data_IF_024855682164
#
_entry.id   IF_024855682164
#
_cell.length_a   1.000
_cell.length_b   1.000
_cell.length_c   1.000
_cell.angle_alpha   90.00
_cell.angle_beta   90.00
_cell.angle_gamma   90.00
#
_symmetry.space_group_name_H-M   'P 1'
#
loop_
_entity.id
_entity.type
_entity.pdbx_description
1 polymer ?
#
# COMPACT_ATOMS: atom_id res chain seq x y z
N UNK A 1 -15.40 25.32 -3.06
CA UNK A 1 -15.85 23.73 -3.70
C UNK A 1 -14.61 23.53 -4.59
N UNK A 2 -13.64 23.06 -4.23
CA UNK A 2 -12.22 22.81 -5.51
C UNK A 2 -13.27 21.01 -6.37
N UNK A 3 -13.72 21.20 -7.76
CA UNK A 3 -14.04 20.11 -8.21
C UNK A 3 -12.21 19.78 -8.65
N UNK A 4 -11.71 18.80 -8.40
CA UNK A 4 -10.69 18.76 -9.24
C UNK A 4 -11.27 17.13 -10.13
N UNK A 5 -10.94 18.09 -11.85
CA UNK A 5 -11.18 17.00 -12.54
C UNK A 5 -10.63 15.79 -13.10
N UNK A 6 -11.37 14.28 -12.16
CA UNK A 6 -10.73 13.50 -12.28
C UNK A 6 -9.89 12.65 -13.15
N UNK A 7 -10.41 12.83 -14.49
CA UNK A 7 -10.02 12.11 -15.64
C UNK A 7 -8.47 11.57 -15.96
N UNK A 8 -7.93 11.64 -15.31
CA UNK A 8 -6.22 11.52 -14.80
C UNK A 8 -6.03 10.50 -13.93
N UNK A 9 -7.58 9.84 -12.97
CA UNK A 9 -7.34 9.46 -12.20
C UNK A 9 -8.02 7.80 -12.46
N UNK A 10 -8.55 7.80 -13.43
CA UNK A 10 -9.08 6.20 -13.99
C UNK A 10 -8.53 5.51 -14.63
N UNK A 11 -7.13 6.05 -15.14
CA UNK A 11 -5.73 4.64 -15.56
C UNK A 11 -5.36 4.70 -14.57
N UNK A 12 -5.11 5.23 -13.29
CA UNK A 12 -3.99 4.90 -12.18
C UNK A 12 -4.87 3.93 -11.52
N UNK A 13 -6.34 3.62 -11.48
CA UNK A 13 -7.05 3.22 -10.57
C UNK A 13 -6.88 1.51 -11.16
N UNK A 14 -6.72 1.15 -12.07
CA UNK A 14 -6.56 -0.51 -12.73
C UNK A 14 -6.08 -1.08 -11.81
N UNK A 15 -4.33 -0.86 -12.04
CA UNK A 15 -3.29 -1.14 -11.15
C UNK A 15 -3.51 -1.47 -9.95
N UNK A 16 -4.25 -0.56 -9.11
CA UNK A 16 -4.38 -0.43 -7.83
C UNK A 16 -5.62 -1.22 -7.84
N UNK A 17 -6.49 -1.70 -8.13
CA UNK A 17 -7.91 -2.14 -7.98
C UNK A 17 -7.18 -4.10 -8.22
N UNK A 18 -6.34 -4.56 -8.85
CA UNK A 18 -5.32 -5.53 -9.01
C UNK A 18 -4.72 -5.73 -7.76
N UNK A 19 -4.30 -4.79 -7.45
CA UNK A 19 -3.09 -5.06 -6.11
C UNK A 19 -3.81 -5.21 -5.21
N UNK A 20 -5.12 -4.65 -4.84
CA UNK A 20 -6.35 -5.06 -4.14
C UNK A 20 -6.63 -6.87 -3.44
N UNK A 21 -6.77 -7.46 -4.35
CA UNK A 21 -6.90 -9.36 -4.77
C UNK A 21 -6.35 -9.50 -4.47
N UNK A 22 -4.65 -9.45 -4.23
CA UNK A 22 -3.55 -9.39 -4.22
C UNK A 22 -3.51 -9.93 -2.53
N UNK A 23 -2.19 -11.38 -2.21
CA UNK A 23 -2.20 -10.84 -0.83
C UNK A 23 -1.41 -10.31 0.25
N UNK A 24 -1.92 -10.54 1.59
CA UNK A 24 -1.37 -9.57 2.46
C UNK A 24 0.25 -9.15 2.31
N UNK A 25 0.46 -10.42 2.60
CA UNK A 25 2.52 -10.46 2.26
C UNK A 25 2.99 -9.76 1.14
N UNK A 26 2.44 -10.37 0.25
CA UNK A 26 2.84 -9.84 -1.23
C UNK A 26 3.23 -8.09 -1.65
N UNK A 27 1.84 -7.50 -0.88
CA UNK A 27 1.82 -5.91 -0.50
C UNK A 27 2.45 -5.62 0.11
N UNK A 28 2.91 -6.41 0.99
CA UNK A 28 3.91 -5.83 2.25
C UNK A 28 5.72 -5.79 1.75
N UNK A 29 5.62 -6.89 1.08
CA UNK A 29 6.69 -7.27 -0.12
C UNK A 29 7.12 -5.92 -0.92
N UNK A 30 5.98 -5.58 -1.77
CA UNK A 30 5.48 -4.32 -2.24
C UNK A 30 6.18 -2.67 -1.92
N UNK A 31 5.13 -2.89 -0.92
CA UNK A 31 5.92 -1.70 0.16
C UNK A 31 6.68 -0.94 0.23
N UNK A 32 7.76 -2.64 0.54
CA UNK A 32 9.22 -2.29 1.09
C UNK A 32 9.75 -1.89 -0.26
N UNK A 33 9.20 -2.61 -1.39
CA UNK A 33 10.63 -2.25 -2.57
C UNK A 33 9.85 -0.54 -3.52
N UNK A 34 8.86 0.04 -2.89
CA UNK A 34 8.89 1.62 -3.29
C UNK A 34 9.86 2.50 -2.60
N UNK A 35 10.94 1.44 -2.21
CA UNK A 35 12.13 2.91 -1.99
C UNK A 35 13.42 2.39 -3.25
N UNK A 36 13.07 1.64 -3.69
CA UNK A 36 14.20 1.34 -4.91
C UNK A 36 13.35 1.19 -6.72
N UNK A 37 11.96 1.35 -6.16
CA UNK A 37 11.27 1.68 -7.79
C UNK A 37 10.11 2.49 -7.76
N UNK A 38 10.26 3.10 -9.07
CA UNK A 38 9.24 4.02 -9.20
C UNK A 38 7.92 4.58 -9.93
N UNK A 39 7.73 3.23 -10.30
CA UNK A 39 5.87 2.80 -10.61
C UNK A 39 5.48 1.58 -10.25
N UNK A 40 4.35 1.34 -10.19
CA UNK A 40 3.47 0.32 -9.11
C UNK A 40 3.59 -0.94 -10.25
N UNK A 41 3.83 -0.88 -11.08
CA UNK A 41 3.99 -2.28 -12.16
C UNK A 41 5.63 -3.08 -11.97
N UNK A 42 6.46 -1.59 -11.76
CA UNK A 42 7.56 -2.19 -11.74
C UNK A 42 7.65 -2.73 -10.17
N UNK A 43 7.29 -1.96 -9.13
CA UNK A 43 7.04 -2.25 -7.56
C UNK A 43 6.69 -4.20 -7.56
N UNK A 44 5.66 -4.05 -8.22
CA UNK A 44 4.76 -5.30 -8.00
C UNK A 44 5.88 -6.42 -8.77
N UNK A 45 6.35 -5.99 -9.87
CA UNK A 45 7.75 -7.11 -10.64
C UNK A 45 8.86 -7.20 -9.74
N UNK A 46 9.01 -6.35 -8.75
CA UNK A 46 9.97 -6.37 -7.80
C UNK A 46 9.53 -7.32 -7.36
N UNK A 47 8.84 -7.09 -6.20
CA UNK A 47 8.12 -8.00 -5.14
C UNK A 47 8.56 -9.50 -6.02
N UNK A 48 7.77 -9.93 -7.26
CA UNK A 48 7.92 -10.90 -7.63
C UNK A 48 8.65 -11.97 -7.60
N UNK A 49 9.94 -10.99 -8.10
CA UNK A 49 11.11 -11.44 -8.24
C UNK A 49 12.26 -11.89 -6.93
N UNK A 50 11.70 -11.21 -5.96
CA UNK A 50 12.31 -11.23 -4.54
C UNK A 50 11.83 -12.59 -4.22
N UNK A 51 10.44 -13.10 -4.19
CA UNK A 51 9.98 -14.23 -3.76
C UNK A 51 10.89 -15.42 -5.03
N UNK A 52 10.76 -15.35 -5.96
CA UNK A 52 11.08 -16.53 -6.69
C UNK A 52 12.89 -16.62 -7.19
N UNK A 53 13.35 -15.65 -7.17
CA UNK A 53 15.06 -15.60 -7.14
C UNK A 53 16.17 -14.67 -6.45
N UNK A 54 15.65 -13.90 -5.81
CA UNK A 54 16.07 -13.09 -4.67
C UNK A 54 16.23 -11.98 -5.76
N UNK A 55 15.62 -10.45 -5.28
CA UNK A 55 15.86 -8.71 -6.26
C UNK A 55 17.37 -8.63 -5.91
N UNK A 56 18.00 -7.94 -6.83
CA UNK A 56 19.02 -7.02 -6.72
C UNK A 56 19.38 -6.10 -5.89
N UNK A 57 18.14 -5.83 -4.94
CA UNK A 57 17.91 -4.99 -4.52
C UNK A 57 17.79 -5.44 -3.00
N UNK A 58 16.78 -6.15 -2.75
CA UNK A 58 16.18 -6.99 -1.25
C UNK A 58 16.00 -8.12 -1.74
N UNK A 59 16.15 -9.33 -0.99
CA UNK A 59 15.84 -10.76 -0.65
C UNK A 59 13.50 -10.47 -0.56
N UNK A 60 12.92 -11.39 -0.38
CA UNK A 60 12.10 -11.54 0.00
C UNK A 60 11.73 -11.08 1.50
N UNK A 61 12.24 -12.14 2.48
CA UNK A 61 12.44 -11.41 3.68
C UNK A 61 12.47 -9.71 3.77
N UNK A 62 13.36 -9.21 3.74
CA UNK A 62 14.10 -7.64 3.75
C UNK A 62 13.37 -6.96 2.91
N UNK A 63 12.37 -7.54 1.85
CA UNK A 63 11.00 -6.46 1.14
C UNK A 63 9.99 -6.74 2.41
N UNK A 64 9.52 -7.52 2.72
CA UNK A 64 8.47 -8.12 3.72
C UNK A 64 8.53 -7.20 5.23
N UNK A 65 9.80 -7.29 5.66
CA UNK A 65 10.08 -6.46 7.42
C UNK A 65 10.30 -4.81 6.70
N UNK A 66 10.71 -4.32 5.73
CA UNK A 66 10.26 -2.95 5.11
C UNK A 66 9.33 -2.83 5.06
N UNK A 67 8.20 -3.55 4.39
CA UNK A 67 6.84 -3.09 4.02
C UNK A 67 5.83 -3.34 5.54
N UNK A 68 6.56 -4.13 6.36
CA UNK A 68 5.57 -3.73 7.71
C UNK A 68 6.45 -2.49 8.38
N UNK A 69 7.39 -2.64 7.99
CA UNK A 69 7.93 -1.05 9.11
C UNK A 69 7.25 0.24 8.64
N UNK A 70 7.39 0.49 7.50
CA UNK A 70 6.46 1.20 6.63
C UNK A 70 4.84 1.35 6.91
N UNK A 71 4.04 0.28 7.14
CA UNK A 71 2.85 0.18 7.29
C UNK A 71 2.82 0.57 8.64
N UNK A 72 3.57 0.05 9.61
CA UNK A 72 3.54 0.73 11.21
C UNK A 72 3.90 2.04 11.37
N UNK A 73 4.51 2.68 10.48
CA UNK A 73 5.08 4.04 10.61
C UNK A 73 4.08 5.33 10.23
N UNK A 74 3.22 4.51 8.82
CA UNK A 74 2.16 5.48 8.90
C UNK A 74 1.07 5.52 9.18
N UNK A 75 0.54 3.83 9.78
CA UNK A 75 -0.89 3.34 9.90
C UNK A 75 -1.22 4.46 11.14
N UNK A 76 -0.12 5.06 11.94
CA UNK A 76 -0.73 6.09 13.14
C UNK A 76 -1.21 6.84 12.99
N UNK A 77 -0.06 7.54 12.16
CA UNK A 77 -0.82 8.92 10.82
C UNK A 77 -2.31 8.86 10.40
N UNK A 78 -2.27 7.67 9.64
CA UNK A 78 -3.92 7.75 9.13
C UNK A 78 -4.74 7.78 10.05
N UNK A 79 -4.74 7.06 11.10
CA UNK A 79 -5.30 7.11 12.21
C UNK A 79 -6.00 8.52 12.89
N UNK A 80 -4.86 9.01 13.09
CA UNK A 80 -5.02 10.51 13.74
C UNK A 80 -5.60 11.58 12.36
N UNK A 81 -5.29 11.22 10.97
CA UNK A 81 -5.84 12.33 10.32
C UNK A 81 -7.13 11.45 9.87
N UNK A 82 -8.07 10.99 10.85
CA UNK A 82 -9.55 9.98 10.37
C UNK A 82 -9.85 9.26 9.80
N UNK A 83 -8.74 8.86 8.65
CA UNK A 83 -9.13 8.42 7.25
C UNK A 83 -9.29 7.10 7.72
N UNK A 84 -9.64 6.33 8.75
CA UNK A 84 -10.15 5.45 9.10
C UNK A 84 -12.29 5.32 8.93
N UNK A 85 -12.39 6.15 8.97
CA UNK A 85 -14.15 6.07 7.46
C UNK A 85 -14.43 5.98 6.81
N UNK A 86 -13.09 6.08 5.84
CA UNK A 86 -13.38 5.98 4.54
C UNK A 86 -13.59 4.71 3.80
N UNK A 87 -13.11 3.58 4.67
CA UNK A 87 -13.24 2.85 4.07
C UNK A 87 -14.68 1.78 4.29
N UNK A 88 -15.30 1.97 4.94
CA UNK A 88 -16.79 1.22 4.88
C UNK A 88 -17.68 1.92 4.39
N UNK A 89 -17.61 3.04 3.20
CA UNK A 89 -19.32 3.74 2.56
C UNK A 89 -18.43 3.65 1.27
N UNK A 90 -18.94 2.54 0.19
CA UNK A 90 -18.54 2.94 -1.49
C UNK A 90 -18.38 1.78 -2.10
N UNK A 91 -18.35 1.86 -3.83
CA UNK A 91 -17.86 0.59 -4.31
C UNK A 91 -16.41 0.46 -4.45
N UNK A 92 -15.55 -0.41 -4.04
CA UNK A 92 -14.34 -1.23 -4.13
C UNK A 92 -13.65 0.47 -5.22
N UNK A 93 -13.85 0.97 -5.84
CA UNK A 93 -13.36 2.03 -6.81
C UNK A 93 -13.57 3.10 -6.11
N UNK A 94 -14.16 3.48 -5.33
CA UNK A 94 -14.47 4.96 -5.04
C UNK A 94 -13.63 4.99 -3.59
N UNK A 95 -13.77 3.52 -2.82
CA UNK A 95 -12.99 3.60 -1.70
C UNK A 95 -11.29 3.98 -1.95
N UNK A 96 -11.25 2.98 -3.23
CA UNK A 96 -9.46 3.54 -3.18
C UNK A 96 -9.16 5.09 -4.20
N UNK A 97 -10.22 5.58 -4.86
CA UNK A 97 -9.92 6.89 -5.19
C UNK A 97 -9.81 7.88 -4.17
N UNK A 98 -10.84 7.88 -2.90
CA UNK A 98 -11.01 8.45 -1.58
C UNK A 98 -9.70 7.96 -0.70
N UNK A 99 -9.49 6.98 -0.53
CA UNK A 99 -7.87 6.19 0.09
C UNK A 99 -6.73 7.13 -0.40
N UNK A 100 -6.98 7.06 -1.75
CA UNK A 100 -5.26 7.39 -2.57
C UNK A 100 -5.44 8.71 -2.40
N UNK A 101 -6.33 9.49 -2.35
CA UNK A 101 -5.99 11.08 -2.25
C UNK A 101 -5.35 11.52 -0.85
N UNK A 102 -6.55 11.05 0.01
CA UNK A 102 -6.31 11.25 1.49
C UNK A 102 -4.74 10.88 1.61
N UNK A 103 -4.28 9.75 1.94
CA UNK A 103 -3.11 9.20 1.40
C UNK A 103 -2.23 9.96 1.22
N UNK A 104 -1.99 10.49 -0.18
CA UNK A 104 -1.13 11.37 -0.89
C UNK A 104 -1.53 12.97 -0.39
N UNK A 105 -2.02 13.25 0.17
CA UNK A 105 -2.62 14.42 0.82
C UNK A 105 -1.22 14.31 2.69
N UNK A 106 -2.04 13.31 2.78
CA UNK A 106 -0.52 12.91 4.48
C UNK A 106 0.62 13.06 3.89
N UNK A 107 1.24 12.46 3.06
CA UNK A 107 2.53 12.23 2.87
C UNK A 107 2.62 13.14 1.72
N UNK A 108 1.90 14.19 1.35
CA UNK A 108 2.79 15.11 0.16
C UNK A 108 3.14 14.64 -0.83
N UNK A 109 2.93 13.95 -1.44
CA UNK A 109 3.28 12.83 -2.77
C UNK A 109 2.46 13.18 -3.66
N UNK A 110 2.45 12.51 -5.09
CA UNK A 110 1.76 12.36 -6.21
C UNK A 110 0.40 11.09 -6.05
N UNK A 111 -0.56 11.28 -6.47
CA UNK A 111 -1.86 10.25 -6.35
C UNK A 111 -1.40 9.00 -6.62
N UNK A 112 -0.62 8.88 -7.74
CA UNK A 112 0.21 7.69 -9.14
C UNK A 112 1.15 7.49 -8.22
N UNK A 113 2.10 7.49 -6.89
CA UNK A 113 3.29 7.23 -6.38
C UNK A 113 2.81 5.76 -5.97
N UNK A 114 3.47 4.99 -5.80
CA UNK A 114 3.38 3.79 -5.43
C UNK A 114 3.13 3.29 -4.27
N UNK A 115 3.84 4.51 -3.19
CA UNK A 115 3.87 4.03 -2.48
C UNK A 115 2.42 4.41 -1.53
N UNK A 116 2.36 5.54 -1.96
CA UNK A 116 0.59 6.16 -2.17
C UNK A 116 -0.30 4.91 -2.46
N UNK A 117 -0.44 4.11 -3.24
CA UNK A 117 -1.39 3.44 -3.59
C UNK A 117 -1.19 2.60 -2.97
N UNK A 118 -0.05 1.58 -2.82
CA UNK A 118 -0.01 0.27 -1.87
C UNK A 118 -0.45 0.33 -0.24
N UNK A 119 -0.24 1.83 0.20
CA UNK A 119 -0.68 2.24 1.52
C UNK A 119 -2.31 2.62 1.67
N UNK A 120 -3.04 3.03 0.60
CA UNK A 120 -3.91 3.15 0.28
C UNK A 120 -5.02 1.80 0.09
N UNK A 121 -4.37 0.80 -0.83
CA UNK A 121 -4.59 -0.08 -0.43
C UNK A 121 -4.48 -1.36 0.70
N UNK A 122 -3.77 -0.87 1.25
CA UNK A 122 -3.40 -1.34 2.93
C UNK A 122 -4.02 -1.33 3.94
N UNK A 123 -4.74 0.50 3.87
CA UNK A 123 -6.07 0.96 4.75
C UNK A 123 -7.13 0.52 4.45
N UNK A 124 -7.36 0.46 3.25
CA UNK A 124 -9.13 -1.00 2.92
C UNK A 124 -9.23 -1.83 3.43
N UNK A 125 -8.31 -2.53 3.48
CA UNK A 125 -7.42 -4.15 3.99
C UNK A 125 -7.36 -3.96 5.59
N UNK A 126 -7.16 -2.98 6.41
CA UNK A 126 -6.78 -2.54 7.69
C UNK A 126 -6.46 -3.71 8.65
N UNK A 127 -7.98 -4.26 8.70
CA UNK A 127 -8.11 -5.56 9.36
C UNK A 127 -6.82 -6.67 9.11
N UNK A 128 -7.25 -7.00 7.93
CA UNK A 128 -5.82 -7.72 7.56
C UNK A 128 -4.78 -7.66 7.29
N UNK A 129 -4.05 -6.04 7.44
CA UNK A 129 -2.63 -5.70 7.64
C UNK A 129 -2.03 -5.83 9.12
N UNK A 130 -3.17 -5.20 9.87
CA UNK A 130 -2.47 -5.43 11.56
C UNK A 130 -2.78 -6.59 11.69
N UNK A 131 -3.74 -7.48 11.53
CA UNK A 131 -3.36 -8.81 12.11
C UNK A 131 -2.54 -9.61 11.52
N UNK A 132 -1.50 -9.41 10.32
CA UNK A 132 -0.25 -9.97 9.79
C UNK A 132 0.48 -9.48 10.62
N UNK A 133 1.19 -8.23 10.53
CA UNK A 133 1.89 -7.63 11.41
C UNK A 133 1.85 -8.31 12.89
N UNK A 134 0.90 -8.29 13.69
CA UNK A 134 0.45 -9.15 15.13
C UNK A 134 1.35 -10.55 14.98
N UNK A 135 0.63 -11.22 14.16
CA UNK A 135 1.16 -12.41 13.80
C UNK A 135 2.58 -12.97 13.92
N UNK A 136 3.50 -11.86 12.66
CA UNK A 136 4.87 -11.59 12.86
C UNK A 136 5.23 -11.24 13.66
N UNK A 137 4.71 -10.17 13.98
CA UNK A 137 5.60 -9.87 15.47
C UNK A 137 5.95 -10.30 16.39
N UNK A 138 4.86 -11.37 16.60
CA UNK A 138 5.05 -12.81 18.02
C UNK A 138 6.01 -13.80 17.22
N UNK A 139 6.14 -13.73 16.46
CA UNK A 139 7.26 -15.50 15.67
C UNK A 139 8.84 -14.66 15.91
N UNK A 140 9.08 -13.17 15.89
CA UNK A 140 10.41 -12.78 16.15
C UNK A 140 10.91 -12.61 17.71
N UNK A 141 9.93 -13.08 18.70
CA UNK A 141 9.90 -13.05 20.20
C UNK A 141 10.02 -14.18 20.86
N UNK A 142 9.97 -15.47 20.25
CA UNK A 142 10.51 -16.78 20.52
C UNK A 142 11.90 -17.32 20.22
#
# INVERSE_FOLDING_TARGET
MIIVDYKGAESALEPQLIVLGTESERIFAALGMTTHLRSLGEVMLGAERAEHTGSWSLNWMEAVERGIHFWETFRNRFTSARLDGIRRNGAPRENLARCGTAVATELGLPADDPLVALLAVAMIRREEFDDYVQKNAKGART
#
